data_IF_110871205983
#
_entry.id   IF_110871205983
#
_cell.length_a   1.000
_cell.length_b   1.000
_cell.length_c   1.000
_cell.angle_alpha   90.00
_cell.angle_beta   90.00
_cell.angle_gamma   90.00
#
_symmetry.space_group_name_H-M   'P 1'
#
loop_
_entity.id
_entity.type
_entity.pdbx_description
1 polymer ?
#
# COMPACT_ATOMS: atom_id res chain seq x y z
N UNK A 1 25.46 -6.80 4.06
CA UNK A 1 25.44 -5.97 3.28
C UNK A 1 24.10 -6.45 2.69
N UNK A 2 22.88 -5.94 2.56
CA UNK A 2 21.39 -6.42 1.64
C UNK A 2 21.82 -6.52 0.17
N UNK A 3 21.22 -7.76 -0.52
CA UNK A 3 21.82 -8.14 -1.76
C UNK A 3 20.52 -7.37 -2.59
N UNK A 4 19.76 -6.79 -2.30
CA UNK A 4 18.92 -6.12 -2.43
C UNK A 4 18.98 -4.53 -2.82
N UNK A 5 19.11 -4.03 -3.97
CA UNK A 5 19.09 -2.72 -4.18
C UNK A 5 18.22 -1.89 -3.22
N UNK A 6 18.63 -0.78 -3.13
CA UNK A 6 17.33 0.36 -2.17
C UNK A 6 15.71 0.43 -3.40
N UNK A 7 16.23 0.97 -4.22
CA UNK A 7 15.32 0.92 -5.19
C UNK A 7 14.19 0.04 -5.70
N UNK A 8 15.02 -1.33 -5.40
CA UNK A 8 14.15 -2.83 -5.73
C UNK A 8 13.58 -3.22 -4.24
N UNK A 9 14.49 -2.52 -3.32
CA UNK A 9 13.43 -2.90 -1.54
C UNK A 9 12.03 -2.02 -1.59
N UNK A 10 12.49 -0.99 -2.56
CA UNK A 10 11.09 0.39 -2.03
C UNK A 10 10.13 0.04 -2.96
N UNK A 11 10.25 -1.00 -4.38
CA UNK A 11 9.39 -1.40 -5.14
C UNK A 11 8.65 -2.53 -4.48
N UNK A 12 9.31 -3.48 -3.55
CA UNK A 12 8.75 -4.19 -3.15
C UNK A 12 7.74 -3.84 -2.11
N UNK A 13 8.10 -3.20 -0.99
CA UNK A 13 7.46 -2.52 0.08
C UNK A 13 6.34 -2.26 -0.12
N UNK A 14 6.32 -1.09 -1.58
CA UNK A 14 5.41 -1.04 -1.78
C UNK A 14 3.95 -1.81 -2.53
N UNK A 15 4.49 -2.43 -3.09
CA UNK A 15 3.65 -3.86 -3.47
C UNK A 15 3.22 -4.38 -1.95
N UNK A 16 3.92 -4.19 -0.68
CA UNK A 16 2.87 -4.92 0.20
C UNK A 16 2.13 -3.58 0.96
N UNK A 17 2.17 -2.76 1.12
CA UNK A 17 1.22 -1.51 1.74
C UNK A 17 0.27 -0.76 0.58
N UNK A 18 0.26 -0.79 -0.93
CA UNK A 18 -0.87 -0.22 -1.70
C UNK A 18 -1.95 -1.25 -1.42
N UNK A 19 -2.04 -2.29 -1.35
CA UNK A 19 -2.63 -3.39 -1.53
C UNK A 19 -3.91 -3.01 0.11
N UNK A 20 -2.27 -2.89 1.15
CA UNK A 20 -3.43 -2.78 2.31
C UNK A 20 -4.14 -1.12 2.64
N UNK A 21 -3.81 0.15 1.92
CA UNK A 21 -4.52 0.77 1.25
C UNK A 21 -5.84 0.56 0.47
N UNK A 22 -5.81 -0.12 -0.05
CA UNK A 22 -7.21 0.01 -1.23
C UNK A 22 -7.98 -1.28 -0.26
N UNK A 23 -7.50 -1.93 0.47
CA UNK A 23 -8.64 -2.80 1.53
C UNK A 23 -9.28 -1.44 2.31
N UNK A 24 -8.39 -0.77 3.23
CA UNK A 24 -9.13 0.56 3.81
C UNK A 24 -10.13 1.21 3.51
N UNK A 25 -9.46 2.18 2.00
CA UNK A 25 -10.75 2.59 1.28
C UNK A 25 -11.47 2.02 0.83
N UNK A 26 -11.94 0.77 0.66
CA UNK A 26 -12.94 -0.42 0.26
C UNK A 26 -14.05 0.33 1.34
N UNK A 27 -13.34 -0.21 2.39
CA UNK A 27 -13.85 -0.07 4.01
C UNK A 27 -14.21 1.14 4.12
N UNK A 28 -13.86 2.14 4.17
CA UNK A 28 -13.85 3.57 4.54
C UNK A 28 -15.67 4.13 3.38
N UNK A 29 -15.33 3.77 1.89
CA UNK A 29 -16.32 4.03 0.72
C UNK A 29 -17.68 3.11 1.73
N UNK A 30 -17.77 2.39 2.36
CA UNK A 30 -18.77 1.34 2.28
C UNK A 30 -19.24 2.76 3.85
N UNK A 31 -17.99 2.77 4.60
CA UNK A 31 -18.79 3.58 5.98
C UNK A 31 -19.03 4.91 6.00
N UNK A 32 -18.81 5.81 4.97
CA UNK A 32 -19.23 6.98 4.26
C UNK A 32 -20.79 6.69 3.73
N UNK A 33 -20.65 5.96 2.94
CA UNK A 33 -21.97 5.80 2.22
C UNK A 33 -22.89 5.49 3.78
N UNK A 34 -22.89 4.41 4.49
CA UNK A 34 -23.86 4.48 5.08
C UNK A 34 -23.89 5.26 6.45
N UNK A 35 -22.70 6.70 6.51
CA UNK A 35 -22.60 7.09 7.41
C UNK A 35 -24.05 8.52 7.56
N UNK A 36 -24.02 9.38 8.52
CA UNK A 36 -24.81 10.57 8.68
C UNK A 36 -24.62 11.93 8.31
N UNK A 37 -23.59 11.79 7.18
CA UNK A 37 -23.51 13.02 6.54
C UNK A 37 -24.07 13.62 5.28
N UNK A 38 -24.26 15.09 6.07
CA UNK A 38 -25.30 15.53 5.36
C UNK A 38 -25.31 16.12 3.92
N UNK A 39 -23.50 16.06 3.68
CA UNK A 39 -23.65 15.90 2.12
C UNK A 39 -22.24 14.72 1.76
N UNK A 40 -22.29 13.51 1.12
CA UNK A 40 -21.62 12.85 1.32
C UNK A 40 -20.80 12.49 0.09
N UNK A 41 -21.50 12.65 -0.96
CA UNK A 41 -20.62 13.06 -2.34
C UNK A 41 -19.06 13.38 -2.51
N UNK A 42 -18.84 14.57 -1.76
CA UNK A 42 -17.70 15.02 -1.85
C UNK A 42 -16.02 13.74 -1.69
N UNK A 43 -16.68 13.48 -0.25
CA UNK A 43 -16.15 12.20 0.51
C UNK A 43 -15.95 10.86 -0.05
N UNK A 44 -17.09 10.68 -1.04
CA UNK A 44 -17.04 9.00 -1.74
C UNK A 44 -16.53 9.60 -3.30
N UNK A 45 -16.45 10.83 -3.60
CA UNK A 45 -15.35 10.73 -4.75
C UNK A 45 -13.90 11.09 -4.42
N UNK A 46 -13.76 11.64 -3.63
CA UNK A 46 -12.14 11.59 -3.00
C UNK A 46 -11.49 10.38 -2.70
N UNK A 47 -12.67 9.43 -2.00
CA UNK A 47 -11.84 7.90 -1.82
C UNK A 47 -11.75 7.29 -2.97
N UNK A 48 -13.21 7.31 -3.74
CA UNK A 48 -13.06 6.49 -5.27
C UNK A 48 -11.71 7.11 -6.49
N UNK A 49 -11.49 8.41 -6.11
CA UNK A 49 -10.59 8.99 -6.92
C UNK A 49 -8.90 8.68 -6.65
N UNK A 50 -8.86 8.68 -5.52
CA UNK A 50 -8.05 8.03 -4.57
C UNK A 50 -7.41 6.58 -4.66
N UNK A 51 -8.49 5.93 -4.67
CA UNK A 51 -8.64 4.38 -4.79
C UNK A 51 -7.62 4.47 -6.50
N UNK A 52 -8.89 5.17 -7.45
CA UNK A 52 -8.24 4.67 -8.76
C UNK A 52 -6.86 5.05 -9.06
N UNK A 53 -5.96 6.19 -8.21
CA UNK A 53 -4.75 6.35 -8.19
C UNK A 53 -3.72 5.64 -7.90
N UNK A 54 -4.17 4.82 -6.37
CA UNK A 54 -3.46 3.65 -5.68
C UNK A 54 -3.69 2.49 -6.72
N UNK A 55 -4.66 2.17 -7.50
CA UNK A 55 -4.49 0.91 -8.43
C UNK A 55 -3.67 1.11 -9.15
N UNK A 56 -3.80 2.92 -9.82
CA UNK A 56 -2.82 2.36 -11.19
C UNK A 56 -0.92 2.27 -10.70
N UNK A 57 -1.31 2.91 -9.62
CA UNK A 57 0.24 2.97 -9.46
C UNK A 57 0.78 1.20 -8.50
N UNK A 58 -0.40 0.28 -8.01
CA UNK A 58 -0.12 -0.59 -7.86
C UNK A 58 0.18 -1.31 -9.06
N UNK A 59 -0.42 -1.31 -10.18
CA UNK A 59 -0.30 -2.03 -11.44
C UNK A 59 0.91 -1.63 -12.01
N UNK A 60 1.71 -0.67 -11.86
CA UNK A 60 3.08 0.01 -12.19
C UNK A 60 4.01 -0.77 -10.90
N UNK A 61 3.75 -0.74 -9.92
CA UNK A 61 4.96 -1.37 -9.03
C UNK A 61 5.12 -2.90 -9.24
N UNK A 62 3.36 -3.67 -9.90
CA UNK A 62 3.59 -4.71 -10.15
C UNK A 62 4.15 -5.60 -11.94
N UNK A 63 3.89 -4.58 -12.37
CA UNK A 63 4.82 -4.79 -13.78
C UNK A 63 6.19 -4.60 -13.80
N UNK A 64 6.40 -3.59 -12.91
CA UNK A 64 8.40 -3.53 -12.32
C UNK A 64 8.70 -4.86 -11.78
N UNK A 65 7.35 -4.98 -10.76
CA UNK A 65 8.58 -6.49 -10.28
C UNK A 65 8.69 -7.94 -10.99
N UNK A 66 7.18 -7.83 -11.82
CA UNK A 66 7.21 -8.80 -13.04
C UNK A 66 8.69 -8.86 -14.30
N UNK A 67 8.68 -7.81 -14.43
CA UNK A 67 9.93 -7.25 -15.21
C UNK A 67 11.14 -7.85 -14.52
N UNK A 68 11.56 -7.54 -13.36
CA UNK A 68 13.32 -7.30 -13.17
C UNK A 68 13.06 -8.95 -11.80
N UNK A 69 11.88 -9.73 -11.84
CA UNK A 69 11.84 -10.93 -11.41
C UNK A 69 11.95 -10.95 -9.88
N UNK A 70 10.91 -10.21 -9.17
CA UNK A 70 10.93 -9.81 -7.53
C UNK A 70 9.76 -10.20 -7.57
N UNK A 71 9.46 -11.12 -6.27
CA UNK A 71 8.67 -11.00 -5.60
C UNK A 71 8.71 -11.06 -4.05
N UNK A 72 7.25 -10.80 -3.83
CA UNK A 72 6.70 -10.52 -2.58
C UNK A 72 5.74 -11.79 -1.52
N UNK A 73 6.16 -12.27 -0.76
CA UNK A 73 4.87 -12.77 -0.49
C UNK A 73 5.17 -13.31 1.20
N UNK A 74 3.60 -13.14 1.80
CA UNK A 74 3.82 -13.12 3.29
C UNK A 74 3.96 -14.50 4.16
N UNK A 75 4.80 -14.91 4.58
CA UNK A 75 4.83 -16.45 5.07
C UNK A 75 4.12 -16.52 6.36
N UNK A 76 4.36 -15.65 7.61
CA UNK A 76 3.30 -15.70 8.55
C UNK A 76 2.87 -14.38 9.11
N UNK A 77 2.01 -14.35 9.72
CA UNK A 77 1.44 -13.38 10.66
C UNK A 77 0.88 -13.38 12.00
N UNK A 78 1.66 -12.87 13.16
CA UNK A 78 1.11 -12.91 14.94
C UNK A 78 0.31 -11.45 14.90
N UNK A 79 0.37 -11.20 16.01
CA UNK A 79 -0.30 -10.51 16.54
C UNK A 79 0.73 -9.37 16.60
N UNK A 80 1.90 -9.43 16.83
CA UNK A 80 2.82 -7.79 16.90
C UNK A 80 3.58 -7.89 15.49
N UNK A 81 3.80 -9.23 14.57
CA UNK A 81 4.82 -8.86 13.67
C UNK A 81 4.14 -9.48 12.14
N UNK A 82 4.01 -9.34 11.18
CA UNK A 82 4.53 -9.93 9.79
C UNK A 82 5.37 -9.93 8.86
N UNK A 83 5.59 -11.50 8.53
CA UNK A 83 6.98 -12.17 7.90
C UNK A 83 6.64 -12.17 6.38
N UNK A 84 6.94 -11.45 5.73
CA UNK A 84 7.64 -10.94 4.47
C UNK A 84 8.36 -11.89 3.81
N UNK A 85 8.46 -12.73 2.75
CA UNK A 85 9.91 -13.60 1.87
C UNK A 85 9.88 -12.54 0.50
N UNK A 86 11.04 -11.81 0.57
CA UNK A 86 11.78 -10.97 0.06
C UNK A 86 12.75 -11.84 -1.60
N UNK A 87 11.78 -12.14 -2.53
CA UNK A 87 12.62 -13.33 -3.67
C UNK A 87 13.22 -11.89 -4.76
N UNK A 88 14.65 -11.85 -4.69
CA UNK A 88 15.41 -11.31 -5.40
C UNK A 88 16.29 -12.08 -6.79
N UNK A 89 15.86 -12.04 -7.83
CA UNK A 89 16.78 -12.88 -8.87
C UNK A 89 17.27 -14.09 -8.32
N UNK A 90 16.83 -14.82 -7.33
CA UNK A 90 17.08 -15.95 -6.80
C UNK A 90 17.38 -16.27 -5.62
N UNK A 91 17.59 -14.97 -5.13
CA UNK A 91 18.24 -15.12 -3.73
C UNK A 91 16.84 -14.74 -2.80
N UNK A 92 17.01 -15.28 -1.59
CA UNK A 92 15.48 -15.11 -1.01
C UNK A 92 15.97 -13.87 0.55
N UNK A 93 15.33 -12.95 0.91
CA UNK A 93 15.74 -12.39 1.86
C UNK A 93 13.91 -12.64 3.13
N UNK A 94 14.23 -12.76 4.09
CA UNK A 94 13.07 -12.96 5.28
C UNK A 94 13.11 -11.56 5.68
N UNK A 95 11.83 -10.92 6.10
CA UNK A 95 11.70 -9.33 6.43
C UNK A 95 10.06 -9.29 7.71
N UNK A 96 10.85 -9.05 8.60
CA UNK A 96 9.71 -9.19 9.72
C UNK A 96 9.48 -7.61 10.09
N UNK A 97 7.95 -6.73 9.71
CA UNK A 97 7.36 -6.17 10.14
C UNK A 97 6.59 -6.38 11.44
N UNK A 98 7.13 -4.61 12.04
CA UNK A 98 6.31 -4.81 13.62
C UNK A 98 4.82 -4.18 13.13
N UNK A 99 3.40 -4.77 13.01
CA UNK A 99 2.03 -4.50 12.53
C UNK A 99 1.72 -2.84 13.03
N UNK A 100 2.12 -2.40 13.92
CA UNK A 100 2.13 -0.92 14.34
C UNK A 100 2.79 -0.19 13.33
N UNK A 101 4.34 -0.39 13.12
CA UNK A 101 4.26 0.31 11.91
C UNK A 101 4.24 0.01 10.41
N UNK A 102 3.67 -0.86 10.13
CA UNK A 102 2.49 -0.66 8.98
C UNK A 102 1.69 -0.61 8.80
N UNK A 103 0.49 -0.49 9.96
CA UNK A 103 -0.28 0.95 10.37
C UNK A 103 0.13 2.52 9.89
N UNK A 104 0.70 2.12 10.79
CA UNK A 104 1.53 3.71 10.87
C UNK A 104 1.66 4.93 9.32
N UNK A 105 2.46 3.50 8.16
CA UNK A 105 3.05 3.55 7.12
C UNK A 105 1.80 3.86 6.08
N UNK A 106 1.06 3.23 6.06
CA UNK A 106 -0.67 3.23 5.24
C UNK A 106 -1.06 4.45 5.84
N UNK A 107 -1.40 4.49 7.06
CA UNK A 107 -1.81 6.25 7.24
C UNK A 107 -1.28 7.46 6.93
N UNK A 108 -0.08 7.27 6.57
CA UNK A 108 1.32 8.03 6.18
C UNK A 108 0.84 8.07 4.72
N UNK A 109 0.38 6.66 3.91
CA UNK A 109 0.06 7.20 2.36
C UNK A 109 -1.38 7.42 2.51
N UNK A 110 -2.35 7.38 3.18
CA UNK A 110 -3.61 8.26 2.81
C UNK A 110 -3.63 9.20 3.11
N UNK A 111 -2.71 9.99 3.95
CA UNK A 111 -2.31 11.27 4.46
C UNK A 111 -1.83 12.44 2.81
N UNK A 112 -0.75 11.30 2.39
CA UNK A 112 -0.49 11.49 1.37
C UNK A 112 -1.05 11.86 0.14
N UNK A 113 -2.08 10.86 -0.59
CA UNK A 113 -2.97 10.63 -1.10
C UNK A 113 -4.13 11.92 -1.13
N UNK A 114 -4.68 12.05 -0.01
CA UNK A 114 -5.37 13.00 -0.03
C UNK A 114 -5.06 14.17 0.31
N UNK A 115 -4.01 14.37 0.87
CA UNK A 115 -3.46 16.07 0.82
C UNK A 115 -2.35 16.45 -0.32
N UNK A 116 -2.09 15.55 -0.88
CA UNK A 116 -1.41 15.77 -2.09
C UNK A 116 -2.04 16.23 -3.32
N UNK A 117 -3.31 15.81 -3.56
CA UNK A 117 -4.62 16.26 -4.30
C UNK A 117 -4.75 17.65 -4.23
N UNK A 118 -4.47 18.61 -3.00
CA UNK A 118 -4.80 19.94 -2.49
C UNK A 118 -3.74 20.95 -2.91
N UNK A 119 -2.58 20.51 -3.21
CA UNK A 119 -1.69 21.31 -3.40
C UNK A 119 -2.04 21.68 -4.83
N UNK A 120 -2.29 23.03 -5.31
CA UNK A 120 -2.48 23.68 -6.72
C UNK A 120 -0.76 23.50 -7.09
N UNK A 121 -0.80 23.22 -8.35
CA UNK A 121 0.58 23.10 -9.43
C UNK A 121 0.50 24.74 -9.65
#
# INVERSE_FOLDING_TARGET
MTRIPEEDRNIMEKAIYLPMVLIILNRDLTVVEKSPFKLKKPYLELIEETMKEVQRELAEVKQYMKKNKLQVTETRRDDAFTMYLFLYKGYEESHSYFNPRIRNKVQELLEFYFLKKQSPR
#
